data_IF_113707789974
#
_entry.id   IF_113707789974
#
_cell.length_a   1.000
_cell.length_b   1.000
_cell.length_c   1.000
_cell.angle_alpha   90.00
_cell.angle_beta   90.00
_cell.angle_gamma   90.00
#
_symmetry.space_group_name_H-M   'P 1'
#
loop_
_entity.id
_entity.type
_entity.pdbx_description
1 polymer ?
#
# COMPACT_ATOMS: atom_id res chain seq x y z
N UNK A 1 30.82 0.25 -4.75
CA UNK A 1 29.69 -0.36 -6.04
C UNK A 1 29.10 -0.99 -6.78
N UNK A 2 30.29 -2.09 -7.38
CA UNK A 2 29.92 -3.55 -7.72
C UNK A 2 29.28 -3.76 -7.09
N UNK A 3 29.47 -4.42 -5.81
CA UNK A 3 29.36 -5.03 -4.43
C UNK A 3 27.87 -4.90 -4.41
N UNK A 4 27.80 -3.15 -4.12
CA UNK A 4 26.62 -3.29 -3.26
C UNK A 4 25.25 -2.81 -4.44
N UNK A 5 25.57 -2.84 -5.77
CA UNK A 5 24.63 -3.47 -6.70
C UNK A 5 24.28 -4.97 -6.55
N UNK A 6 25.06 -5.63 -6.60
CA UNK A 6 24.63 -7.11 -6.40
C UNK A 6 23.94 -7.26 -5.17
N UNK A 7 24.52 -6.45 -4.02
CA UNK A 7 23.63 -6.74 -2.63
C UNK A 7 21.93 -6.51 -2.65
N UNK A 8 22.18 -4.97 -3.40
CA UNK A 8 20.91 -4.53 -3.59
C UNK A 8 20.27 -5.44 -4.43
N UNK A 9 20.50 -6.02 -5.61
CA UNK A 9 19.24 -6.80 -6.76
C UNK A 9 19.45 -8.37 -5.70
N UNK A 10 20.16 -8.74 -4.78
CA UNK A 10 19.61 -9.70 -4.15
C UNK A 10 19.22 -9.56 -3.36
N UNK A 11 19.06 -8.43 -2.28
CA UNK A 11 18.16 -8.04 -1.56
C UNK A 11 16.65 -7.89 -2.46
N UNK A 12 16.52 -6.87 -3.42
CA UNK A 12 15.04 -7.38 -4.05
C UNK A 12 14.47 -8.53 -4.64
N UNK A 13 15.53 -9.66 -4.80
CA UNK A 13 15.08 -10.77 -5.53
C UNK A 13 14.54 -11.35 -4.24
N UNK A 14 14.88 -11.55 -2.68
CA UNK A 14 14.90 -12.20 -1.95
C UNK A 14 12.92 -11.63 -1.38
N UNK A 15 12.67 -10.52 -1.67
CA UNK A 15 11.68 -9.89 -0.66
C UNK A 15 9.95 -10.95 -1.25
N UNK A 16 9.89 -12.07 -0.85
CA UNK A 16 7.92 -12.50 -0.94
C UNK A 16 8.05 -12.21 0.66
N UNK A 17 8.19 -11.72 1.02
CA UNK A 17 7.54 -11.37 2.98
C UNK A 17 8.15 -10.44 3.69
N UNK A 18 8.17 -9.03 3.02
CA UNK A 18 7.78 -8.22 3.92
C UNK A 18 6.47 -7.81 4.85
N UNK A 19 6.64 -8.42 6.23
CA UNK A 19 5.17 -8.40 6.59
C UNK A 19 5.63 -6.84 7.43
N UNK A 20 4.14 -5.94 6.96
CA UNK A 20 3.98 -4.77 7.50
C UNK A 20 3.89 -3.94 8.87
N UNK A 21 4.86 -4.70 9.64
CA UNK A 21 5.02 -3.99 11.20
C UNK A 21 6.03 -3.06 11.59
N UNK A 22 7.26 -3.04 10.50
CA UNK A 22 8.05 -1.99 11.26
C UNK A 22 8.18 -0.95 10.36
N UNK A 23 7.86 0.27 11.21
CA UNK A 23 7.36 1.15 9.88
C UNK A 23 9.09 1.74 9.97
N UNK A 24 10.27 1.60 10.32
CA UNK A 24 11.21 1.71 10.62
C UNK A 24 12.06 1.45 9.38
N UNK A 25 11.70 -0.18 9.27
CA UNK A 25 12.43 -0.53 8.06
C UNK A 25 11.84 -0.39 6.91
N UNK A 26 10.41 0.39 6.58
CA UNK A 26 10.40 0.74 5.34
C UNK A 26 10.81 1.90 4.63
N UNK A 27 10.94 3.34 6.01
CA UNK A 27 11.86 4.73 6.19
C UNK A 27 13.39 3.92 5.66
N UNK A 28 13.81 3.09 6.16
CA UNK A 28 15.01 2.81 5.81
C UNK A 28 15.31 2.34 4.49
N UNK A 29 14.22 1.18 3.99
CA UNK A 29 14.20 1.51 2.59
C UNK A 29 14.28 2.07 1.41
N UNK A 30 13.60 3.32 2.01
CA UNK A 30 12.64 3.91 1.04
C UNK A 30 14.04 5.18 0.70
N UNK A 31 15.20 5.40 1.59
CA UNK A 31 16.43 6.12 2.15
C UNK A 31 17.43 5.38 1.43
N UNK A 32 17.47 4.18 1.49
CA UNK A 32 18.25 3.29 0.28
C UNK A 32 18.14 3.79 -1.03
N UNK A 33 16.69 3.62 -1.28
CA UNK A 33 16.55 3.84 -2.96
C UNK A 33 16.20 5.31 -3.03
N UNK A 34 16.01 6.38 -2.74
CA UNK A 34 16.73 7.97 -2.77
C UNK A 34 17.93 7.76 -2.80
N UNK A 35 19.18 7.73 -2.43
CA UNK A 35 20.55 7.50 -2.23
C UNK A 35 20.96 6.89 -3.51
N UNK A 36 20.09 5.58 -3.57
CA UNK A 36 20.55 4.72 -5.03
C UNK A 36 20.39 5.60 -5.85
N UNK A 37 18.61 6.42 -6.40
CA UNK A 37 18.74 7.13 -7.70
C UNK A 37 19.05 8.43 -7.68
N UNK A 38 19.52 9.12 -6.94
CA UNK A 38 20.54 10.43 -6.25
C UNK A 38 22.14 9.87 -7.29
N UNK A 39 22.70 8.76 -6.81
CA UNK A 39 24.46 8.24 -7.36
C UNK A 39 23.99 7.75 -8.99
N UNK A 40 22.36 7.16 -9.10
CA UNK A 40 22.66 6.79 -10.78
C UNK A 40 22.05 8.48 -11.55
N UNK A 41 21.48 8.81 -11.10
CA UNK A 41 21.45 10.52 -11.55
C UNK A 41 22.67 11.11 -12.44
N UNK A 42 23.88 11.06 -11.68
CA UNK A 42 24.81 11.58 -12.42
C UNK A 42 25.58 10.95 -13.23
N UNK A 43 25.44 9.89 -13.14
CA UNK A 43 26.13 8.64 -14.01
C UNK A 43 25.41 8.14 -15.37
N UNK A 44 24.27 7.84 -15.76
CA UNK A 44 23.63 7.43 -17.15
C UNK A 44 22.45 7.95 -17.34
N UNK A 45 22.50 8.27 -18.97
CA UNK A 45 21.22 9.00 -19.33
C UNK A 45 20.21 7.56 -19.44
N UNK A 46 18.90 7.80 -19.71
CA UNK A 46 17.66 7.06 -19.37
C UNK A 46 17.30 6.12 -20.05
N UNK A 47 17.77 4.63 -19.16
CA UNK A 47 17.61 3.36 -19.59
C UNK A 47 16.29 2.67 -19.10
N UNK A 48 15.39 1.88 -19.38
CA UNK A 48 14.69 1.06 -18.86
C UNK A 48 14.62 0.56 -17.98
N UNK A 49 15.77 0.77 -16.84
CA UNK A 49 15.96 0.23 -15.30
C UNK A 49 15.43 1.62 -14.39
N UNK A 50 16.00 3.27 -15.50
CA UNK A 50 15.27 4.23 -14.76
C UNK A 50 13.55 4.33 -14.40
N UNK A 51 12.76 3.64 -15.69
CA UNK A 51 11.10 3.44 -15.55
C UNK A 51 10.95 2.40 -14.51
N UNK A 52 11.69 1.17 -14.31
CA UNK A 52 11.31 0.56 -13.07
C UNK A 52 11.84 1.22 -11.46
N UNK A 53 13.05 1.99 -11.26
CA UNK A 53 13.22 2.56 -10.45
C UNK A 53 12.66 3.65 -9.75
N UNK A 54 11.78 4.28 -10.92
CA UNK A 54 10.60 5.53 -10.18
C UNK A 54 8.98 5.01 -10.27
N UNK A 55 9.25 3.80 -11.03
CA UNK A 55 7.85 3.09 -10.66
C UNK A 55 7.79 2.18 -9.10
N UNK A 56 8.67 1.72 -8.78
CA UNK A 56 9.41 1.35 -7.66
C UNK A 56 9.12 2.61 -6.09
N UNK A 57 9.85 3.48 -6.44
CA UNK A 57 9.72 4.75 -5.63
C UNK A 57 8.38 5.56 -5.37
N UNK A 58 7.34 5.66 -6.54
CA UNK A 58 6.04 5.98 -6.75
C UNK A 58 5.12 5.16 -6.03
N UNK A 59 5.60 3.71 -6.19
CA UNK A 59 4.45 2.76 -4.80
C UNK A 59 5.04 2.52 -3.21
N UNK A 60 6.44 3.02 -3.39
CA UNK A 60 6.62 2.95 -1.62
C UNK A 60 6.59 4.81 -1.10
N UNK A 61 6.81 5.83 -2.10
CA UNK A 61 5.60 7.05 -1.22
C UNK A 61 4.23 6.56 -1.07
N UNK A 62 3.92 5.89 -2.44
CA UNK A 62 2.21 6.07 -2.24
C UNK A 62 1.83 4.72 -0.61
N UNK A 63 2.92 4.04 -0.51
CA UNK A 63 2.51 3.01 0.40
C UNK A 63 3.05 4.04 1.76
N UNK A 64 4.12 4.83 1.61
CA UNK A 64 4.18 5.36 2.97
C UNK A 64 3.18 6.45 3.53
N UNK A 65 3.04 7.48 2.22
CA UNK A 65 2.04 8.16 2.61
C UNK A 65 0.45 7.56 3.23
N UNK A 66 0.34 6.51 2.58
CA UNK A 66 -0.96 5.91 3.30
C UNK A 66 -0.98 5.51 4.93
N UNK A 67 0.67 4.84 4.50
CA UNK A 67 0.42 4.69 6.55
C UNK A 67 0.03 5.69 7.26
N UNK A 68 0.82 6.52 7.49
CA UNK A 68 0.74 7.88 7.67
C UNK A 68 -0.95 8.29 7.98
N UNK A 69 -1.51 8.26 6.95
CA UNK A 69 -3.17 8.47 6.72
C UNK A 69 -4.00 6.98 7.92
N UNK A 70 -3.79 6.51 7.79
CA UNK A 70 -4.22 5.19 8.09
C UNK A 70 -3.76 5.44 10.42
N UNK A 71 -2.55 5.66 10.02
CA UNK A 71 -1.94 6.37 11.80
C UNK A 71 -3.02 7.46 12.17
N UNK A 72 -3.03 8.55 11.70
CA UNK A 72 -3.96 9.84 11.73
C UNK A 72 -5.35 9.32 11.62
N UNK A 73 -5.91 8.64 11.08
CA UNK A 73 -7.03 8.03 11.07
C UNK A 73 -7.30 6.97 12.56
N UNK A 74 -6.65 6.29 12.41
CA UNK A 74 -7.25 5.31 13.75
C UNK A 74 -6.93 6.18 14.83
N UNK A 75 -5.98 7.23 15.30
CA UNK A 75 -6.15 8.16 16.19
C UNK A 75 -7.10 9.02 16.22
N UNK A 76 -7.50 9.31 15.15
CA UNK A 76 -9.09 9.83 15.06
C UNK A 76 -9.82 9.24 15.66
N UNK A 77 -10.30 8.08 15.15
CA UNK A 77 -11.16 6.77 15.32
C UNK A 77 -10.96 6.51 16.99
N UNK A 78 -9.60 6.74 17.72
CA UNK A 78 -9.54 6.57 19.15
C UNK A 78 -9.93 7.82 19.76
N UNK A 79 -10.31 9.27 19.64
CA UNK A 79 -10.87 10.02 19.90
C UNK A 79 -12.13 10.35 20.17
N UNK A 80 -12.82 9.41 18.93
CA UNK A 80 -14.13 10.06 18.43
C UNK A 80 -14.35 10.89 17.18
N UNK A 81 -13.30 11.20 16.84
CA UNK A 81 -13.57 12.26 16.15
C UNK A 81 -13.90 11.80 14.36
N UNK A 82 -13.53 10.34 14.47
CA UNK A 82 -13.97 9.63 12.97
C UNK A 82 -14.46 8.03 13.65
N UNK A 83 -15.38 7.60 12.30
CA UNK A 83 -16.12 6.90 12.62
C UNK A 83 -15.16 5.21 12.33
N UNK A 84 -14.88 4.39 13.06
CA UNK A 84 -14.51 2.79 12.69
C UNK A 84 -14.85 1.96 11.90
N UNK A 85 -16.73 2.16 11.35
CA UNK A 85 -17.50 1.26 10.47
C UNK A 85 -18.57 2.26 9.54
N UNK A 86 -18.43 1.70 8.84
CA UNK A 86 -19.12 2.33 7.38
C UNK A 86 -20.41 1.40 7.06
N UNK A 87 -21.53 1.83 6.88
CA UNK A 87 -22.93 0.79 6.92
C UNK A 87 -23.00 0.48 5.37
N UNK A 88 -23.24 -0.55 5.02
CA UNK A 88 -23.33 -1.73 3.90
C UNK A 88 -23.78 -0.38 2.83
N UNK A 89 -24.61 0.21 2.72
CA UNK A 89 -25.42 1.09 1.85
C UNK A 89 -24.16 1.99 1.53
N UNK A 90 -23.33 2.54 2.03
CA UNK A 90 -22.16 3.64 2.14
C UNK A 90 -21.03 2.97 1.80
N UNK A 91 -20.88 1.71 2.38
CA UNK A 91 -19.61 0.31 1.47
C UNK A 91 -20.07 0.47 -0.01
N UNK A 92 -21.12 0.07 -0.10
CA UNK A 92 -21.40 0.20 -2.06
C UNK A 92 -21.13 0.66 -2.81
N UNK A 93 -21.74 2.41 -2.22
CA UNK A 93 -21.44 3.53 -2.92
C UNK A 93 -20.16 3.78 -3.29
N UNK A 94 -19.30 3.96 -1.94
CA UNK A 94 -17.43 4.10 -2.20
C UNK A 94 -16.86 2.48 -3.28
N UNK A 95 -17.35 1.40 -2.84
CA UNK A 95 -16.06 0.34 -3.39
C UNK A 95 -17.14 -0.15 -4.55
N UNK A 96 -17.93 0.00 -4.50
CA UNK A 96 -18.91 -1.27 -5.61
C UNK A 96 -19.36 -1.94 -5.12
N UNK A 97 -20.68 -2.61 -5.54
CA UNK A 97 -21.48 -3.53 -5.00
C UNK A 97 -20.89 -5.07 -4.92
N UNK A 98 -20.57 -5.17 -6.35
CA UNK A 98 -19.58 -6.38 -7.36
C UNK A 98 -18.04 -7.14 -6.38
N UNK A 99 -17.43 -5.50 -5.97
CA UNK A 99 -15.93 -5.92 -5.14
C UNK A 99 -16.40 -5.82 -3.64
N UNK A 100 -17.30 -5.67 -3.12
CA UNK A 100 -17.94 -5.84 -1.81
C UNK A 100 -17.74 -7.60 -1.20
N UNK A 101 -19.24 -7.53 -2.45
CA UNK A 101 -19.93 -9.23 -2.71
C UNK A 101 -18.64 -10.53 -2.86
N UNK A 102 -17.51 -9.91 -3.58
CA UNK A 102 -16.47 -10.60 -4.01
C UNK A 102 -15.31 -10.80 -2.71
N UNK A 103 -15.23 -9.66 -2.12
CA UNK A 103 -14.16 -10.05 -1.15
C UNK A 103 -14.98 -10.52 0.29
N UNK A 104 -16.13 -10.46 0.20
CA UNK A 104 -17.01 -11.07 1.41
C UNK A 104 -17.18 -12.52 1.30
N UNK A 105 -17.28 -13.41 -0.42
CA UNK A 105 -16.96 -14.67 -0.47
C UNK A 105 -15.46 -14.92 -0.33
N UNK A 106 -14.55 -14.21 -0.69
CA UNK A 106 -12.95 -14.65 -0.64
C UNK A 106 -12.47 -14.34 1.01
N UNK A 107 -13.96 -14.21 1.72
CA UNK A 107 -13.77 -14.30 3.17
C UNK A 107 -12.75 -13.15 3.55
N UNK A 108 -12.36 -11.94 2.89
CA UNK A 108 -11.12 -10.68 3.07
C UNK A 108 -12.21 -9.84 3.75
N UNK A 109 -13.30 -9.61 3.90
CA UNK A 109 -14.01 -8.60 4.85
C UNK A 109 -14.89 -9.45 5.74
N UNK A 110 -15.30 -9.19 6.98
CA UNK A 110 -16.57 -9.54 7.53
C UNK A 110 -17.34 -8.22 7.92
N UNK A 111 -18.56 -9.00 7.59
CA UNK A 111 -19.86 -8.25 7.70
C UNK A 111 -20.15 -7.93 9.68
N UNK A 112 -20.31 -6.60 10.01
CA UNK A 112 -20.99 -6.73 11.52
C UNK A 112 -22.41 -6.39 11.32
N UNK A 113 -23.49 -7.11 12.44
CA UNK A 113 -24.32 -6.19 12.44
C UNK A 113 -24.37 -5.42 13.76
N UNK A 114 -24.56 -4.57 13.96
CA UNK A 114 -25.02 -3.42 15.02
C UNK A 114 -25.87 -2.81 14.74
N UNK A 115 -26.87 -2.69 15.75
CA UNK A 115 -28.11 -1.72 15.55
C UNK A 115 -29.10 -2.29 14.34
N UNK A 116 -29.51 -3.18 13.96
CA UNK A 116 -30.17 -4.06 12.87
C UNK A 116 -29.58 -3.69 11.40
N UNK A 117 -28.37 -2.91 11.63
CA UNK A 117 -27.86 -2.65 10.16
C UNK A 117 -26.03 -3.08 9.93
N UNK A 118 -25.85 -3.40 8.77
CA UNK A 118 -24.67 -4.10 8.53
C UNK A 118 -23.24 -3.19 8.24
N UNK A 119 -22.87 -3.68 9.07
CA UNK A 119 -21.25 -2.29 8.68
C UNK A 119 -20.21 -3.29 8.67
N UNK A 120 -18.98 -2.42 7.81
CA UNK A 120 -18.30 -3.08 7.41
C UNK A 120 -16.86 -1.92 8.15
N UNK A 121 -15.67 -2.37 8.59
CA UNK A 121 -14.65 -2.16 9.39
C UNK A 121 -13.75 -0.92 8.34
N UNK A 122 -13.54 0.19 8.59
CA UNK A 122 -13.38 0.93 7.04
C UNK A 122 -11.50 0.81 6.63
N UNK A 123 -11.01 0.31 7.66
CA UNK A 123 -9.47 0.31 7.82
C UNK A 123 -9.33 -1.15 6.94
N UNK A 124 -10.21 -2.27 7.18
CA UNK A 124 -9.95 -3.67 6.19
C UNK A 124 -10.56 -2.98 4.72
N UNK A 125 -11.38 -2.22 4.34
CA UNK A 125 -12.13 -1.76 3.07
C UNK A 125 -11.05 -1.07 2.20
N UNK A 126 -10.23 0.38 3.12
CA UNK A 126 -9.21 0.75 2.62
C UNK A 126 -7.80 -0.44 1.95
N UNK A 127 -7.04 -0.93 2.56
CA UNK A 127 -6.41 -1.67 2.24
C UNK A 127 -6.73 -2.42 1.39
N UNK A 128 -7.89 -3.10 1.13
CA UNK A 128 -8.12 -4.13 0.25
C UNK A 128 -7.67 -3.60 -1.31
N UNK A 129 -9.14 -2.18 -1.27
CA UNK A 129 -8.66 -0.90 -2.31
C UNK A 129 -7.93 -0.42 -2.90
N UNK A 130 -7.02 -0.25 -2.16
CA UNK A 130 -5.23 -0.21 -2.11
C UNK A 130 -4.74 -0.58 -2.96
N UNK A 131 -4.41 -2.49 -2.21
CA UNK A 131 -4.00 -3.14 -2.87
C UNK A 131 -4.41 -3.69 -4.34
N UNK A 132 -5.99 -3.11 -4.89
CA UNK A 132 -6.04 -3.63 -6.32
C UNK A 132 -5.83 -2.85 -6.88
N UNK A 133 -5.43 -1.44 -6.62
CA UNK A 133 -5.05 -0.70 -7.72
C UNK A 133 -3.44 -0.38 -7.55
N UNK A 134 -3.13 -0.99 -6.46
CA UNK A 134 -1.11 -0.90 -7.15
C UNK A 134 -1.36 -1.77 -7.63
N UNK A 135 -1.68 -3.34 -7.67
CA UNK A 135 -1.76 -4.62 -8.29
C UNK A 135 -1.98 -3.92 -10.24
N UNK A 136 -3.26 -3.26 -10.39
CA UNK A 136 -3.67 -2.57 -11.38
C UNK A 136 -2.67 -2.08 -11.90
N UNK A 137 -1.66 -1.21 -11.33
CA UNK A 137 -0.93 0.01 -11.86
C UNK A 137 0.03 -0.99 -12.37
N UNK A 138 0.92 -1.67 -11.48
CA UNK A 138 1.89 -2.77 -11.34
C UNK A 138 1.78 -3.94 -13.38
N UNK A 139 0.67 -4.31 -13.23
CA UNK A 139 0.50 -4.99 -14.73
C UNK A 139 0.22 -3.85 -15.65
N UNK A 140 -0.29 -2.72 -15.93
CA UNK A 140 -0.05 -1.79 -16.76
C UNK A 140 1.70 -1.37 -17.18
N UNK A 141 2.78 -1.45 -16.13
CA UNK A 141 3.79 -1.06 -16.51
C UNK A 141 4.78 -2.15 -16.97
N UNK A 142 4.35 -2.97 -17.52
CA UNK A 142 5.06 -4.29 -17.84
C UNK A 142 4.44 -5.16 -18.41
#
# INVERSE_FOLDING_TARGET
>A
MRKELTEFCYFLEKKEKIKLSDRDQLVDEYLKLIRFKELLYDQFSPSSFYKSINNSMYVLEKLISTSVDVGIKNYLISVGAEREYLSQAATYRKYGRKTIERWRRDGKIIPVKQNGTIKYKISTLEKLSMANELFGKFIESH
#
